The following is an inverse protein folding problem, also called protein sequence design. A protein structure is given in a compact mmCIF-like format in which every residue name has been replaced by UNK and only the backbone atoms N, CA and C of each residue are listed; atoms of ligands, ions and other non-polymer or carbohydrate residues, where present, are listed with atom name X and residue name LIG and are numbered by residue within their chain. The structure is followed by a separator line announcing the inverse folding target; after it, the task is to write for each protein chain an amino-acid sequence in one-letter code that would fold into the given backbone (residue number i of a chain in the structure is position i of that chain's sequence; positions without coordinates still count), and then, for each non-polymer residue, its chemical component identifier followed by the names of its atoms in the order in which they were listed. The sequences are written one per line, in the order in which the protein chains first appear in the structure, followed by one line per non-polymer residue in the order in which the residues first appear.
data_IF_143731906441
#
_entry.id   IF_143731906441
#
_cell.length_a   1.000
_cell.length_b   1.000
_cell.length_c   1.000
_cell.angle_alpha   90.00
_cell.angle_beta   90.00
_cell.angle_gamma   90.00
#
_symmetry.space_group_name_H-M   'P 1'
#
loop_
_entity.id
_entity.type
_entity.pdbx_description
1 polymer ?
#
# COMPACT_ATOMS: atom_id res chain seq x y z
N UNK A 1 23.80 5.89 -15.26
CA UNK A 1 23.34 4.69 -15.12
C UNK A 1 24.53 3.76 -14.17
N UNK A 2 25.38 3.85 -14.42
CA UNK A 2 26.35 3.17 -12.90
C UNK A 2 26.82 3.80 -12.23
N UNK A 3 26.45 5.45 -11.59
CA UNK A 3 26.07 6.07 -10.56
C UNK A 3 24.75 5.57 -9.73
N UNK A 4 23.84 5.20 -10.27
CA UNK A 4 22.46 4.95 -9.21
C UNK A 4 22.49 3.58 -8.95
N UNK A 5 23.36 2.70 -10.02
CA UNK A 5 23.91 1.13 -9.70
C UNK A 5 24.47 1.06 -8.43
N UNK A 6 25.40 1.95 -8.47
CA UNK A 6 26.45 1.83 -7.01
C UNK A 6 25.46 2.22 -6.17
N UNK A 7 24.78 3.39 -6.14
CA UNK A 7 24.38 4.05 -5.17
C UNK A 7 23.03 2.71 -4.74
N UNK A 8 22.46 2.10 -5.30
CA UNK A 8 21.63 0.68 -5.40
C UNK A 8 22.40 -0.23 -4.68
N UNK A 9 23.50 -1.06 -4.56
CA UNK A 9 24.53 -1.93 -4.81
C UNK A 9 24.74 -1.22 -3.07
N UNK A 10 25.37 -0.35 -3.13
CA UNK A 10 25.78 0.45 -1.60
C UNK A 10 25.02 0.15 -0.66
N UNK A 11 23.53 0.28 -0.48
CA UNK A 11 22.37 0.46 -0.10
C UNK A 11 21.86 -0.61 0.36
N UNK A 12 22.13 -1.85 -0.83
CA UNK A 12 21.51 -3.61 -0.69
C UNK A 12 22.84 -3.73 0.42
N UNK A 13 24.21 -3.72 0.14
CA UNK A 13 24.99 -3.87 1.19
C UNK A 13 25.06 -3.69 2.29
N UNK A 14 24.52 -2.48 2.51
CA UNK A 14 24.62 -1.74 3.76
C UNK A 14 23.40 -2.29 4.88
N UNK A 15 22.44 -2.42 4.03
CA UNK A 15 21.49 -3.48 4.68
C UNK A 15 21.81 -4.80 5.08
N UNK A 16 22.98 -5.19 4.49
CA UNK A 16 23.74 -6.68 4.51
C UNK A 16 24.11 -6.70 5.70
N UNK A 17 25.32 -5.55 6.15
CA UNK A 17 26.43 -6.04 6.78
C UNK A 17 26.13 -5.22 8.23
N UNK A 18 25.37 -4.84 8.96
CA UNK A 18 24.68 -4.48 10.32
C UNK A 18 23.15 -5.69 10.17
N UNK A 19 23.55 -6.72 11.11
CA UNK A 19 22.60 -7.94 12.04
C UNK A 19 21.73 -6.00 12.59
N UNK A 20 21.10 -5.29 11.85
CA UNK A 20 20.60 -4.69 12.77
C UNK A 20 19.39 -6.01 14.14
N UNK A 21 19.90 -5.86 14.90
CA UNK A 21 19.17 -6.38 15.95
C UNK A 21 17.27 -5.96 16.64
N UNK A 22 16.49 -6.26 15.91
CA UNK A 22 15.21 -5.57 16.42
C UNK A 22 14.86 -5.76 18.17
N UNK A 23 14.85 -4.48 18.10
CA UNK A 23 14.28 -3.96 19.46
C UNK A 23 12.76 -3.71 20.09
N UNK A 24 12.35 -4.21 21.00
CA UNK A 24 10.49 -3.21 21.84
C UNK A 24 10.01 -3.85 20.97
N UNK A 25 9.47 -3.27 20.40
CA UNK A 25 7.79 -4.36 19.70
C UNK A 25 8.77 -5.08 18.67
N UNK A 26 9.34 -4.73 17.65
CA UNK A 26 9.77 -5.78 16.68
C UNK A 26 10.08 -6.62 17.04
N UNK A 27 11.01 -6.74 17.99
CA UNK A 27 11.15 -7.87 19.05
C UNK A 27 10.21 -8.91 19.70
N UNK A 28 9.17 -8.62 19.85
CA UNK A 28 8.13 -8.81 20.66
C UNK A 28 6.74 -9.29 19.50
N UNK A 29 7.02 -8.94 18.52
CA UNK A 29 5.78 -8.98 17.46
C UNK A 29 4.80 -10.73 18.06
N UNK A 30 5.80 -11.79 18.11
CA UNK A 30 5.01 -12.77 18.43
C UNK A 30 4.12 -12.73 20.05
N UNK A 31 4.67 -11.83 21.14
CA UNK A 31 3.84 -12.00 22.08
C UNK A 31 2.40 -11.03 22.14
N UNK A 32 2.72 -9.80 20.67
CA UNK A 32 1.44 -8.77 20.62
C UNK A 32 0.61 -10.02 19.75
N UNK A 33 0.62 -10.28 18.64
CA UNK A 33 -0.01 -11.38 18.32
C UNK A 33 -0.46 -12.64 19.19
N UNK A 34 -0.14 -13.51 19.85
CA UNK A 34 -0.84 -14.14 21.04
C UNK A 34 -1.57 -13.06 21.96
N UNK A 35 -1.40 -11.81 22.32
CA UNK A 35 -2.24 -11.40 23.41
C UNK A 35 -3.95 -10.92 22.36
N UNK A 36 -3.37 -10.82 20.71
CA UNK A 36 -4.64 -10.34 19.90
C UNK A 36 -5.48 -11.47 19.66
N UNK A 37 -5.20 -12.58 20.27
CA UNK A 37 -5.39 -13.85 19.86
C UNK A 37 -6.93 -14.30 20.51
N UNK A 38 -7.00 -13.89 21.79
CA UNK A 38 -8.18 -14.08 22.74
C UNK A 38 -9.32 -12.72 22.61
N UNK A 39 -8.40 -11.68 22.08
CA UNK A 39 -9.44 -10.92 21.63
C UNK A 39 -10.31 -10.41 20.27
N UNK A 40 -9.76 -11.48 19.22
CA UNK A 40 -10.03 -11.86 18.00
C UNK A 40 -11.09 -13.31 18.17
N UNK A 41 -10.87 -13.87 19.11
CA UNK A 41 -11.79 -14.80 19.83
C UNK A 41 -12.77 -14.65 19.87
N UNK A 42 -12.76 -13.72 21.29
CA UNK A 42 -13.99 -13.08 21.56
C UNK A 42 -15.21 -12.08 20.65
N UNK A 43 -14.33 -11.54 19.84
CA UNK A 43 -15.11 -11.15 18.49
C UNK A 43 -16.22 -11.82 17.89
N UNK A 44 -15.07 -13.29 17.65
CA UNK A 44 -15.70 -13.95 16.55
C UNK A 44 -16.99 -14.85 17.26
N UNK A 45 -16.79 -14.80 18.59
CA UNK A 45 -17.84 -15.65 19.28
C UNK A 45 -19.21 -14.85 19.34
N UNK A 46 -19.16 -13.13 18.60
CA UNK A 46 -20.59 -12.57 18.81
C UNK A 46 -20.83 -11.74 20.19
N UNK A 47 -19.86 -12.17 20.96
CA UNK A 47 -19.40 -10.83 22.31
C UNK A 47 -19.15 -9.32 22.70
N UNK A 48 -18.70 -8.80 21.31
CA UNK A 48 -18.26 -7.47 21.24
C UNK A 48 -18.93 -7.07 20.22
N UNK A 49 -19.07 -5.82 21.06
CA UNK A 49 -19.56 -4.64 20.12
C UNK A 49 -18.30 -3.63 19.53
N UNK A 50 -18.56 -2.63 18.71
CA UNK A 50 -17.77 -1.70 18.16
C UNK A 50 -17.49 -1.12 19.31
N UNK A 51 -17.82 -0.53 20.35
CA UNK A 51 -17.10 0.15 21.59
C UNK A 51 -15.91 -0.77 22.54
N UNK A 52 -16.74 -2.53 22.80
CA UNK A 52 -15.69 -2.67 23.63
C UNK A 52 -14.66 -3.69 22.58
N UNK A 53 -14.68 -3.84 21.28
CA UNK A 53 -13.73 -3.99 20.59
C UNK A 53 -12.63 -3.11 20.60
N UNK A 54 -12.53 -1.94 20.40
CA UNK A 54 -11.73 -0.73 20.26
C UNK A 54 -11.36 -0.53 22.26
N UNK A 55 -11.90 -1.08 22.99
CA UNK A 55 -11.46 -0.99 23.81
C UNK A 55 -10.60 -1.87 24.48
N UNK A 56 -10.65 -3.61 23.92
CA UNK A 56 -10.13 -4.28 23.69
C UNK A 56 -8.62 -3.86 22.84
N UNK A 57 -8.87 -3.26 21.96
CA UNK A 57 -7.33 -3.00 21.42
C UNK A 57 -6.68 -2.52 21.98
N UNK A 58 -7.15 -1.01 22.44
CA UNK A 58 -6.68 -0.35 23.75
C UNK A 58 -5.80 -1.14 24.72
N UNK A 59 -6.60 -1.39 25.29
CA UNK A 59 -6.22 -2.18 26.39
C UNK A 59 -4.81 -3.04 26.06
N UNK A 60 -4.73 -4.08 25.16
CA UNK A 60 -3.98 -4.79 23.93
C UNK A 60 -2.80 -3.83 23.78
N UNK A 61 -3.27 -2.52 23.32
CA UNK A 61 -1.58 -1.74 22.76
C UNK A 61 -1.07 -1.43 23.86
N UNK A 62 -1.85 -0.72 25.01
CA UNK A 62 -1.06 -0.47 26.10
C UNK A 62 -0.31 -0.98 27.02
N UNK A 63 -1.12 -2.27 27.26
CA UNK A 63 -0.31 -3.40 27.56
C UNK A 63 1.11 -3.60 27.41
N UNK A 64 0.81 -3.61 25.75
CA UNK A 64 2.35 -4.35 24.98
C UNK A 64 3.43 -3.34 25.41
N UNK A 65 2.66 -1.45 24.93
CA UNK A 65 3.86 -0.44 25.06
C UNK A 65 4.36 -0.50 26.51
N UNK A 66 3.57 -1.06 27.38
CA UNK A 66 4.10 -1.00 28.70
C UNK A 66 5.15 -1.79 28.88
N UNK A 67 4.97 -2.93 28.45
CA UNK A 67 5.94 -4.27 28.70
C UNK A 67 7.05 -3.95 28.13
N UNK A 68 7.26 -3.04 27.05
CA UNK A 68 8.26 -2.23 26.25
C UNK A 68 8.98 -0.72 27.26
N UNK A 69 8.04 -0.42 28.30
CA UNK A 69 8.52 0.82 29.00
C UNK A 69 8.11 2.12 28.55
N UNK A 70 7.22 2.02 27.75
CA UNK A 70 6.23 2.94 27.09
C UNK A 70 4.87 3.07 28.37
N UNK A 71 5.19 3.95 29.15
CA UNK A 71 3.90 4.22 30.39
C UNK A 71 2.68 5.01 29.79
N UNK A 72 3.28 6.26 28.67
CA UNK A 72 1.98 6.98 28.55
C UNK A 72 1.24 6.29 27.73
N UNK A 73 0.14 6.71 27.83
CA UNK A 73 -1.18 5.96 27.44
C UNK A 73 -1.62 6.42 26.14
N UNK A 74 -1.44 5.28 24.79
CA UNK A 74 -2.11 6.18 23.47
C UNK A 74 -3.63 6.13 23.38
N UNK A 75 -3.78 7.00 22.81
CA UNK A 75 -5.66 6.51 22.71
C UNK A 75 -5.78 5.77 21.84
N UNK A 76 -6.88 5.30 21.74
CA UNK A 76 -7.27 4.32 20.07
C UNK A 76 -8.91 4.78 20.01
N UNK A 77 -9.13 5.14 18.99
CA UNK A 77 -10.76 5.61 18.51
C UNK A 77 -10.63 5.14 17.18
N UNK A 78 -12.16 5.28 16.60
CA UNK A 78 -12.54 4.95 15.75
C UNK A 78 -13.39 6.37 14.87
N UNK A 79 -13.38 6.51 13.67
CA UNK A 79 -14.08 7.42 12.89
C UNK A 79 -13.58 9.37 13.10
N UNK A 80 -12.92 8.97 14.03
CA UNK A 80 -11.73 10.64 13.96
C UNK A 80 -11.90 11.27 12.22
N UNK A 81 -12.85 12.35 12.26
CA UNK A 81 -12.62 13.68 10.98
C UNK A 81 -10.83 13.76 10.42
N UNK A 82 -10.73 13.65 9.17
CA UNK A 82 -9.46 14.34 8.70
C UNK A 82 -8.47 13.11 9.21
N UNK A 83 -8.77 11.98 9.33
CA UNK A 83 -7.72 10.94 9.41
C UNK A 83 -8.12 9.99 8.09
N UNK A 84 -6.74 9.49 7.04
CA UNK A 84 -7.15 9.49 5.29
C UNK A 84 -5.73 9.39 5.12
N UNK A 85 -5.31 8.58 5.50
CA UNK A 85 -3.96 7.82 4.67
C UNK A 85 -4.19 6.50 4.63
N UNK A 86 -4.25 5.79 5.56
CA UNK A 86 -4.18 4.43 5.30
C UNK A 86 -5.59 3.43 4.71
N UNK A 87 -5.58 2.03 4.81
CA UNK A 87 -6.29 1.04 4.81
C UNK A 87 -7.17 0.73 5.85
N UNK A 88 -6.56 0.97 7.03
CA UNK A 88 -7.48 0.39 8.36
C UNK A 88 -7.28 0.72 9.24
N UNK A 89 -5.99 2.12 9.31
CA UNK A 89 -5.76 3.27 10.59
C UNK A 89 -4.58 3.93 10.66
N UNK A 90 -4.35 4.62 11.64
CA UNK A 90 -3.21 5.97 11.61
C UNK A 90 -2.83 6.48 13.00
N UNK A 91 -1.80 6.18 13.03
CA UNK A 91 -1.18 7.00 13.93
C UNK A 91 -1.03 8.66 14.54
N UNK A 92 -1.41 9.24 14.49
CA UNK A 92 -1.28 11.03 15.03
C UNK A 92 -0.66 11.25 16.44
N UNK A 93 0.66 11.92 16.16
CA UNK A 93 1.48 11.77 17.15
C UNK A 93 1.27 13.47 17.98
N UNK A 94 0.75 13.78 17.49
CA UNK A 94 -0.14 15.60 18.05
C UNK A 94 -1.15 15.17 18.92
N UNK A 95 -1.51 14.41 18.40
CA UNK A 95 -2.79 13.88 19.63
C UNK A 95 -2.67 12.79 20.35
N UNK A 96 -1.74 11.80 20.12
CA UNK A 96 -1.29 10.70 20.20
C UNK A 96 -2.32 10.03 20.58
N UNK A 97 -3.09 9.48 19.53
CA UNK A 97 -3.55 8.55 19.23
C UNK A 97 -3.80 7.50 18.33
N UNK A 98 -4.16 6.90 18.03
CA UNK A 98 -4.28 5.65 17.04
C UNK A 98 -5.77 5.96 16.42
N UNK A 99 -6.18 6.20 15.58
CA UNK A 99 -7.30 6.07 14.66
C UNK A 99 -7.52 4.55 13.95
N UNK A 100 -8.26 3.78 14.14
CA UNK A 100 -9.07 2.91 13.53
C UNK A 100 -9.99 2.98 12.69
N UNK A 101 -10.61 2.23 11.34
CA UNK A 101 -11.23 3.19 10.66
C UNK A 101 -12.92 2.18 11.06
N UNK A 102 -13.81 3.02 11.10
CA UNK A 102 -15.19 2.26 11.69
C UNK A 102 -15.29 0.78 11.32
N UNK A 103 -15.07 0.63 9.75
CA UNK A 103 -15.33 -0.72 9.54
C UNK A 103 -14.89 -1.38 9.81
N UNK A 104 -13.10 -1.59 10.43
CA UNK A 104 -12.24 -2.39 10.75
C UNK A 104 -13.05 -3.17 12.09
N UNK A 105 -13.45 -2.42 13.20
CA UNK A 105 -14.24 -2.52 14.53
C UNK A 105 -15.64 -2.72 14.18
N UNK A 106 -16.10 -3.01 12.98
CA UNK A 106 -18.29 -3.06 13.32
C UNK A 106 -18.43 -4.66 12.51
N UNK A 107 -17.59 -5.01 11.68
CA UNK A 107 -17.70 -6.01 11.51
C UNK A 107 -16.99 -7.22 12.13
N UNK A 108 -17.68 -8.69 12.48
CA UNK A 108 -16.65 -9.67 12.87
C UNK A 108 -15.59 -10.05 12.30
N UNK A 109 -14.74 -10.47 12.32
CA UNK A 109 -13.07 -11.04 12.32
C UNK A 109 -12.82 -12.53 11.61
N UNK A 110 -14.63 -13.04 11.06
CA UNK A 110 -14.78 -14.45 11.39
C UNK A 110 -13.50 -15.20 9.99
N UNK A 111 -12.61 -14.45 9.20
CA UNK A 111 -11.82 -14.72 8.19
C UNK A 111 -10.30 -14.44 9.40
N UNK A 112 -9.24 -15.36 9.13
CA UNK A 112 -8.23 -15.58 9.08
C UNK A 112 -7.28 -14.30 8.50
N UNK A 113 -7.76 -13.94 7.43
CA UNK A 113 -6.86 -13.03 6.35
C UNK A 113 -7.32 -11.41 7.20
N UNK A 114 -8.41 -11.26 7.32
CA UNK A 114 -8.95 -9.98 8.00
C UNK A 114 -8.40 -9.86 9.84
N UNK A 115 -8.39 -10.70 10.38
CA UNK A 115 -8.02 -10.99 11.38
C UNK A 115 -5.88 -10.95 11.54
N UNK A 116 -5.23 -11.18 10.29
CA UNK A 116 -4.03 -10.60 10.08
C UNK A 116 -3.62 -9.36 9.35
N UNK A 117 -5.22 -8.70 8.71
CA UNK A 117 -4.80 -7.40 8.14
C UNK A 117 -5.00 -5.95 9.27
N UNK A 118 -5.95 -6.63 9.93
CA UNK A 118 -5.74 -6.12 11.47
C UNK A 118 -4.91 -5.94 11.90
N UNK A 119 -4.56 -7.39 12.54
CA UNK A 119 -3.05 -6.84 13.63
C UNK A 119 -1.81 -6.90 12.28
N UNK A 120 -1.53 -6.94 11.61
CA UNK A 120 -0.76 -6.10 10.44
C UNK A 120 -0.98 -4.66 11.00
N UNK A 121 -2.13 -3.95 10.99
CA UNK A 121 -2.57 -2.53 10.94
C UNK A 121 -2.30 -2.07 12.34
N UNK A 122 -2.84 -2.81 13.55
CA UNK A 122 -2.40 -2.49 14.90
C UNK A 122 -0.75 -2.17 15.30
N UNK A 123 0.14 -3.20 14.67
CA UNK A 123 1.07 -3.55 15.47
C UNK A 123 1.64 -2.36 14.53
N UNK A 124 1.07 -2.31 13.43
CA UNK A 124 2.24 -0.94 12.29
C UNK A 124 2.04 0.09 12.53
N UNK A 125 0.63 0.65 13.58
CA UNK A 125 0.52 1.77 14.06
C UNK A 125 0.87 2.12 15.16
N UNK A 126 1.05 0.72 16.25
CA UNK A 126 1.70 1.04 17.83
C UNK A 126 3.31 1.22 17.56
N UNK A 127 3.83 0.68 16.61
CA UNK A 127 5.27 0.69 16.19
C UNK A 127 5.90 2.00 16.03
N UNK A 128 4.93 2.77 15.14
CA UNK A 128 5.00 4.64 15.30
C UNK A 128 4.96 5.21 16.63
N UNK A 129 3.80 4.26 17.78
CA UNK A 129 3.63 5.08 18.74
C UNK A 129 5.31 4.82 19.63
N UNK A 130 5.99 4.10 19.45
CA UNK A 130 7.27 3.39 20.26
C UNK A 130 8.36 4.48 19.20
N UNK A 131 8.29 4.33 17.82
CA UNK A 131 9.77 5.07 17.49
C UNK A 131 9.76 6.91 17.84
N UNK A 132 8.04 6.98 17.97
CA UNK A 132 8.22 8.49 18.13
C UNK A 132 8.55 9.13 19.41
N UNK A 133 8.28 8.01 20.34
CA UNK A 133 8.57 8.17 22.21
C UNK A 133 9.78 8.01 22.05
N UNK A 134 10.18 7.32 21.16
CA UNK A 134 12.36 6.98 21.66
C UNK A 134 12.60 7.97 21.04
N UNK A 135 12.09 8.81 19.65
CA UNK A 135 12.71 9.97 18.88
C UNK A 135 13.20 11.08 20.23
N UNK A 136 11.42 10.81 20.42
CA UNK A 136 11.17 11.83 21.75
C UNK A 136 12.15 12.00 23.13
N UNK A 137 12.77 10.41 23.59
CA UNK A 137 12.97 10.92 24.40
C UNK A 137 14.64 10.67 24.19
N UNK A 138 15.35 10.83 22.91
CA UNK A 138 16.49 10.99 22.24
C UNK A 138 17.04 12.57 22.29
N UNK A 139 16.01 13.08 21.96
CA UNK A 139 15.72 14.59 21.16
C UNK A 139 16.09 15.08 22.42
N UNK A 140 15.01 14.64 23.77
CA UNK A 140 14.90 15.58 25.00
C UNK A 140 16.41 15.57 25.58
N UNK A 141 16.56 14.26 25.73
CA UNK A 141 18.28 14.00 26.48
C UNK A 141 19.40 14.52 25.57
N UNK A 142 19.61 14.66 24.27
CA UNK A 142 20.48 15.74 23.95
C UNK A 142 20.36 17.35 24.34
N UNK A 143 19.29 17.93 24.16
CA UNK A 143 19.01 19.15 24.62
C UNK A 143 19.49 19.41 25.92
N UNK A 144 19.28 18.40 27.10
CA UNK A 144 19.41 18.17 28.31
C UNK A 144 20.85 18.45 28.63
N UNK A 145 21.63 17.91 27.61
CA UNK A 145 23.62 17.42 27.43
C UNK A 145 23.71 18.95 27.12
N UNK A 146 22.99 19.39 26.24
CA UNK A 146 23.48 21.10 25.63
C UNK A 146 22.98 22.08 26.80
N UNK A 147 21.90 21.93 27.28
CA UNK A 147 21.75 23.33 28.65
C UNK A 147 21.14 22.53 29.31
N UNK A 148 22.27 22.24 30.75
CA UNK A 148 22.06 21.63 32.01
C UNK A 148 21.13 22.14 32.86
N UNK A 149 20.83 23.57 32.45
CA UNK A 149 20.16 24.67 33.16
C UNK A 149 18.74 24.76 32.89
N UNK A 150 17.97 24.49 31.96
CA UNK A 150 17.32 24.63 31.25
C UNK A 150 16.01 23.79 31.62
N UNK A 151 14.67 24.59 31.93
CA UNK A 151 13.70 23.79 32.59
C UNK A 151 13.59 22.37 31.68
N UNK A 152 13.16 21.68 32.37
CA UNK A 152 12.67 20.31 31.55
C UNK A 152 11.63 20.40 30.63
N UNK A 153 10.20 21.20 31.32
CA UNK A 153 9.28 21.88 30.61
C UNK A 153 9.41 22.48 29.39
N UNK A 154 10.57 23.30 29.61
CA UNK A 154 10.71 24.34 28.16
C UNK A 154 11.28 23.62 26.78
N UNK A 155 12.45 22.41 27.61
CA UNK A 155 12.93 21.29 26.54
C UNK A 155 12.05 20.31 25.87
N UNK A 156 10.93 19.69 26.63
CA UNK A 156 9.77 19.06 25.77
C UNK A 156 9.11 19.39 25.05
N UNK A 157 8.44 21.24 25.07
CA UNK A 157 7.71 21.79 24.54
C UNK A 157 8.59 21.94 23.04
N UNK A 158 9.61 22.32 23.19
CA UNK A 158 10.19 22.36 21.97
C UNK A 158 10.45 21.49 21.19
N UNK A 159 11.14 19.96 21.79
CA UNK A 159 10.55 18.75 21.10
C UNK A 159 9.45 18.62 21.10
N UNK A 160 8.56 18.67 21.56
CA UNK A 160 7.23 18.33 21.02
C UNK A 160 6.89 19.18 19.80
N UNK A 161 6.95 20.70 19.72
CA UNK A 161 6.56 21.51 18.54
C UNK A 161 7.48 21.11 17.30
N UNK A 162 8.88 20.29 17.40
CA UNK A 162 9.84 19.85 16.39
C UNK A 162 9.30 18.72 15.68
N UNK A 163 8.65 18.02 16.52
CA UNK A 163 8.13 16.16 16.29
C UNK A 163 6.50 16.40 15.82
N UNK A 164 6.06 17.89 16.07
CA UNK A 164 4.55 17.69 16.23
C UNK A 164 4.12 16.60 16.85
N UNK A 165 4.33 16.29 18.37
CA UNK A 165 3.90 15.37 19.41
C UNK A 165 2.85 15.97 20.33
N UNK A 166 2.31 15.26 20.89
CA UNK A 166 1.39 16.10 21.78
C UNK A 166 2.31 16.50 23.21
N UNK A 167 2.89 17.62 23.60
CA UNK A 167 3.67 17.98 25.02
C UNK A 167 3.35 16.55 25.86
N UNK A 168 2.21 16.06 26.37
CA UNK A 168 2.34 15.33 28.00
C UNK A 168 3.40 14.26 27.22
N UNK A 169 2.64 13.81 26.32
CA UNK A 169 3.48 12.22 25.07
C UNK A 169 5.56 12.53 25.73
N UNK A 170 5.64 13.86 25.13
CA UNK A 170 7.09 14.10 24.98
C UNK A 170 7.41 14.51 26.55
N UNK A 171 6.91 15.69 27.50
CA UNK A 171 7.11 15.07 29.03
C UNK A 171 7.12 13.76 29.60
N UNK A 172 6.38 12.80 29.29
CA UNK A 172 6.49 11.53 29.65
C UNK A 172 7.62 10.64 29.48
N UNK A 173 8.35 10.75 28.21
CA UNK A 173 9.19 10.26 27.26
C UNK A 173 10.73 11.07 28.24
N UNK A 174 10.49 12.13 28.25
CA UNK A 174 11.43 12.86 29.39
C UNK A 174 11.88 12.67 30.81
N UNK A 175 10.40 12.45 31.36
CA UNK A 175 10.98 12.06 32.53
C UNK A 175 11.25 10.17 32.78
N UNK A 176 11.06 9.78 31.79
CA UNK A 176 11.80 8.36 31.42
C UNK A 176 13.21 8.77 31.19
N UNK A 177 13.85 9.62 31.19
CA UNK A 177 15.11 9.67 31.23
C UNK A 177 16.10 9.28 29.39
N UNK A 178 17.22 9.71 29.53
CA UNK A 178 17.59 9.77 27.90
C UNK A 178 18.61 8.12 28.18
N UNK A 179 18.28 7.40 28.99
CA UNK A 179 19.16 5.53 28.62
C UNK A 179 17.96 5.08 27.83
N UNK A 180 18.15 5.03 26.44
CA UNK A 180 18.18 4.12 25.29
C UNK A 180 19.59 3.11 25.30
N UNK A 181 19.32 1.67 25.24
CA UNK A 181 20.14 1.09 24.44
C UNK A 181 21.35 1.72 23.35
N UNK A 182 22.20 1.12 22.92
CA UNK A 182 23.01 1.64 21.88
C UNK A 182 22.31 1.30 21.13
N UNK A 183 21.93 0.29 20.36
CA UNK A 183 20.95 -0.59 19.48
C UNK A 183 19.51 0.04 19.53
N UNK A 184 18.82 0.81 20.63
CA UNK A 184 17.15 1.50 20.29
C UNK A 184 17.60 3.46 19.81
N UNK A 185 19.25 4.25 20.27
CA UNK A 185 19.62 4.73 20.23
C UNK A 185 19.83 4.72 18.49
N UNK A 186 20.24 4.12 18.28
CA UNK A 186 20.51 3.85 16.66
C UNK A 186 19.42 4.11 15.86
N UNK A 187 18.50 2.81 16.52
CA UNK A 187 17.10 3.18 15.76
C UNK A 187 16.31 4.49 15.69
N UNK A 188 16.34 5.11 16.86
CA UNK A 188 15.61 6.40 17.38
C UNK A 188 16.42 7.47 16.38
N UNK A 189 18.41 7.30 16.28
CA UNK A 189 18.66 8.11 15.20
C UNK A 189 18.30 8.30 14.00
N UNK A 190 17.99 6.91 13.24
CA UNK A 190 17.51 6.64 11.98
C UNK A 190 16.39 7.39 11.65
N UNK A 191 15.34 6.65 12.39
CA UNK A 191 13.97 7.24 12.65
C UNK A 191 13.96 8.90 12.46
N UNK A 192 14.74 9.74 13.17
CA UNK A 192 14.47 10.78 13.55
C UNK A 192 14.98 11.64 12.37
N UNK A 193 15.78 11.03 11.40
CA UNK A 193 15.98 11.80 9.88
C UNK A 193 15.58 11.49 8.82
N UNK A 194 14.17 10.57 9.24
CA UNK A 194 13.31 10.71 8.47
C UNK A 194 12.00 11.08 8.11
N UNK A 195 11.52 11.22 9.92
CA UNK A 195 10.10 11.65 10.10
C UNK A 195 10.30 13.18 9.49
N UNK A 196 10.73 14.11 9.18
CA UNK A 196 10.50 15.23 8.52
C UNK A 196 9.74 15.47 7.13
N UNK A 197 11.05 14.41 6.40
CA UNK A 197 10.62 13.66 4.62
C UNK A 197 8.82 13.39 5.18
N UNK A 198 8.83 12.60 6.23
CA UNK A 198 7.06 11.86 6.09
C UNK A 198 6.12 12.84 5.60
N UNK A 199 6.30 14.25 5.60
CA UNK A 199 5.12 15.05 4.95
C UNK A 199 4.84 15.31 3.58
N UNK A 200 6.46 15.50 3.24
CA UNK A 200 6.68 15.65 1.61
C UNK A 200 6.04 14.32 0.97
N UNK A 201 6.33 13.14 1.27
CA UNK A 201 6.17 11.98 1.13
C UNK A 201 4.67 11.44 0.99
N UNK A 202 3.98 12.14 2.35
CA UNK A 202 2.48 11.90 2.39
C UNK A 202 2.00 12.84 0.93
N UNK A 203 2.02 14.10 1.01
CA UNK A 203 1.64 14.89 0.55
C UNK A 203 2.06 14.89 -1.29
N UNK A 204 3.37 14.12 -1.35
CA UNK A 204 3.52 13.51 -3.18
C UNK A 204 2.16 12.29 -2.69
N UNK A 205 2.01 11.50 -2.32
CA UNK A 205 1.09 10.30 -2.76
C UNK A 205 -0.80 10.55 -2.54
N UNK A 206 -0.72 11.64 -1.81
CA UNK A 206 -2.04 12.22 -1.67
C UNK A 206 -2.26 13.23 -2.98
N UNK A 207 -1.57 13.66 -3.43
CA UNK A 207 -1.54 14.10 -4.66
C UNK A 207 -1.92 13.70 -5.93
N UNK A 208 -1.09 12.09 -5.89
CA UNK A 208 -0.78 11.21 -7.33
C UNK A 208 -1.81 10.44 -7.22
N UNK A 209 -2.66 10.15 -5.66
CA UNK A 209 -3.86 8.79 -5.61
C UNK A 209 -5.17 9.37 -6.43
N UNK A 210 -5.92 10.78 -6.25
CA UNK A 210 -7.18 11.52 -7.01
C UNK A 210 -6.20 10.93 -8.45
N UNK A 211 -5.27 11.35 -9.37
CA UNK A 211 -4.81 10.90 -10.48
C UNK A 211 -4.83 9.36 -11.00
N UNK A 212 -4.96 8.63 -10.21
CA UNK A 212 -4.55 7.35 -10.22
C UNK A 212 -5.76 6.46 -10.59
N UNK A 213 -6.85 7.52 -9.38
CA UNK A 213 -8.32 7.07 -9.35
C UNK A 213 -9.24 7.52 -10.50
N UNK A 214 -8.73 8.71 -10.84
CA UNK A 214 -9.51 9.25 -12.19
C UNK A 214 -8.91 8.57 -13.58
N UNK A 215 -7.96 7.65 -13.48
CA UNK A 215 -7.35 7.27 -14.74
C UNK A 215 -8.35 5.52 -14.76
N UNK A 216 -8.35 4.95 -13.34
CA UNK A 216 -9.17 3.36 -13.80
C UNK A 216 -10.54 3.99 -13.25
N UNK A 217 -11.32 4.68 -13.16
CA UNK A 217 -12.56 5.45 -13.98
C UNK A 217 -12.50 5.31 -15.24
N UNK A 218 -11.56 6.08 -15.94
CA UNK A 218 -11.51 6.22 -17.45
C UNK A 218 -11.51 4.93 -17.98
N UNK A 219 -10.63 3.98 -17.06
CA UNK A 219 -10.91 3.04 -17.83
C UNK A 219 -12.13 1.79 -17.86
N UNK A 220 -12.89 1.89 -16.74
CA UNK A 220 -14.35 1.78 -16.29
C UNK A 220 -14.92 2.14 -17.40
N UNK A 221 -14.92 3.30 -18.00
CA UNK A 221 -15.83 4.03 -18.60
C UNK A 221 -15.93 3.86 -20.24
N UNK A 222 -14.62 3.32 -20.65
CA UNK A 222 -14.13 3.12 -22.23
C UNK A 222 -14.55 1.78 -21.70
N UNK A 223 -14.22 1.12 -21.06
CA UNK A 223 -15.41 -0.56 -21.32
C UNK A 223 -16.80 -0.25 -21.37
N UNK A 224 -17.23 -0.15 -20.53
CA UNK A 224 -19.00 0.46 -20.74
C UNK A 224 -19.25 1.09 -21.94
N UNK A 225 -18.54 2.34 -22.73
CA UNK A 225 -18.50 2.19 -24.01
C UNK A 225 -18.44 1.10 -24.89
N UNK A 226 -17.20 0.57 -25.06
CA UNK A 226 -16.90 -0.19 -26.11
C UNK A 226 -17.98 -1.50 -26.07
N UNK A 227 -18.66 -1.86 -24.80
CA UNK A 227 -19.79 -2.75 -24.82
C UNK A 227 -20.88 -1.87 -25.33
N UNK A 228 -21.44 -1.06 -25.09
CA UNK A 228 -22.29 -0.48 -25.98
C UNK A 228 -22.78 -0.21 -27.44
N UNK A 229 -21.26 -0.33 -28.05
CA UNK A 229 -20.82 0.38 -29.23
C UNK A 229 -21.14 -0.79 -30.30
N UNK A 230 -22.14 0.17 -31.49
CA UNK A 230 -22.58 -1.41 -32.39
C UNK A 230 -21.38 -2.07 -32.64
N UNK A 231 -21.79 -3.63 -33.25
CA UNK A 231 -21.32 -4.44 -33.78
C UNK A 231 -21.00 -4.84 -34.71
N UNK A 232 -20.52 -4.92 -35.61
CA UNK A 232 -19.78 -5.60 -36.69
C UNK A 232 -20.68 -6.75 -36.48
N UNK A 233 -21.72 -7.29 -37.89
CA UNK A 233 -22.19 -8.13 -37.77
C UNK A 233 -21.52 -9.40 -38.07
N UNK A 234 -20.55 -9.47 -38.52
CA UNK A 234 -19.66 -10.62 -38.86
C UNK A 234 -18.49 -11.01 -37.77
N UNK A 235 -18.30 -10.06 -37.13
CA UNK A 235 -17.63 -10.36 -35.67
C UNK A 235 -18.51 -9.65 -34.43
N UNK A 236 -19.14 -9.89 -33.81
CA UNK A 236 -19.94 -9.07 -32.65
C UNK A 236 -19.14 -8.95 -31.09
N UNK A 237 -17.59 -8.81 -31.72
CA UNK A 237 -16.94 -8.23 -30.70
C UNK A 237 -15.71 -7.22 -31.31
N UNK A 238 -16.24 -6.63 -32.28
CA UNK A 238 -15.26 -5.55 -33.22
C UNK A 238 -16.73 -4.52 -32.92
N UNK A 239 -16.36 -3.11 -32.43
CA UNK A 239 -17.10 -2.23 -33.07
C UNK A 239 -17.63 -1.57 -33.98
N UNK A 240 -18.34 -1.45 -34.95
CA UNK A 240 -18.21 -0.74 -36.20
C UNK A 240 -17.18 0.26 -36.26
N UNK A 241 -17.36 1.82 -35.44
CA UNK A 241 -16.10 2.52 -35.59
C UNK A 241 -14.72 2.38 -34.58
N UNK A 242 -14.47 0.82 -35.62
CA UNK A 242 -13.08 0.28 -34.80
C UNK A 242 -11.60 1.75 -34.72
N UNK A 243 -11.85 2.65 -35.57
CA UNK A 243 -10.64 3.25 -35.91
C UNK A 243 -10.88 4.75 -34.41
N UNK A 244 -11.81 5.34 -33.87
CA UNK A 244 -12.34 5.81 -32.76
C UNK A 244 -12.09 5.21 -31.40
N UNK A 245 -12.59 3.75 -31.65
CA UNK A 245 -12.15 2.95 -30.67
C UNK A 245 -11.02 2.25 -30.07
N UNK A 246 -9.74 2.30 -31.12
CA UNK A 246 -8.48 1.84 -30.74
C UNK A 246 -7.67 3.38 -30.73
N UNK A 247 -8.04 4.66 -31.32
CA UNK A 247 -7.80 5.88 -30.47
C UNK A 247 -8.10 6.29 -29.13
N UNK A 248 -9.08 5.90 -28.71
CA UNK A 248 -9.79 6.59 -27.38
C UNK A 248 -8.80 5.52 -26.46
N UNK A 249 -8.65 3.87 -26.91
CA UNK A 249 -7.96 2.98 -25.85
C UNK A 249 -6.57 3.53 -25.50
N UNK A 250 -5.96 4.02 -26.82
CA UNK A 250 -4.46 4.66 -26.80
C UNK A 250 -4.25 5.98 -25.47
N UNK A 251 -5.61 6.53 -25.66
CA UNK A 251 -5.42 7.70 -24.79
C UNK A 251 -5.88 7.04 -23.07
N UNK A 252 -6.72 6.16 -23.24
CA UNK A 252 -7.26 5.73 -21.89
C UNK A 252 -5.93 5.04 -21.73
N UNK A 253 -5.15 4.04 -22.44
CA UNK A 253 -4.16 3.12 -21.80
C UNK A 253 -3.00 4.08 -21.32
N UNK A 254 -2.50 5.38 -21.84
CA UNK A 254 -1.66 6.49 -21.75
C UNK A 254 -1.51 6.98 -20.76
N UNK A 255 -2.56 7.58 -20.21
CA UNK A 255 -3.08 7.99 -19.03
C UNK A 255 -3.01 7.02 -17.47
N UNK A 256 -3.40 6.17 -18.07
CA UNK A 256 -3.21 5.34 -16.80
C UNK A 256 -2.16 4.99 -16.36
N UNK A 257 -0.85 4.62 -17.36
CA UNK A 257 0.36 4.27 -17.64
C UNK A 257 0.88 5.28 -16.80
N UNK A 258 0.41 6.87 -17.32
CA UNK A 258 1.31 7.82 -16.12
C UNK A 258 1.17 7.92 -14.95
N UNK A 259 -0.48 7.95 -14.61
CA UNK A 259 -1.42 8.10 -13.69
C UNK A 259 -0.53 7.02 -12.46
N UNK A 260 -0.74 5.55 -13.23
CA UNK A 260 -0.08 4.32 -11.49
C UNK A 260 1.90 4.79 -12.00
N UNK A 261 2.23 4.97 -12.63
CA UNK A 261 4.04 5.13 -12.60
C UNK A 261 4.17 6.83 -11.45
N UNK A 262 3.55 7.47 -11.41
CA UNK A 262 3.47 9.08 -10.30
C UNK A 262 2.81 8.02 -9.32
N UNK A 263 1.84 7.54 -8.98
CA UNK A 263 1.44 6.44 -7.71
C UNK A 263 2.21 5.79 -7.12
N UNK A 264 2.53 4.88 -8.05
CA UNK A 264 3.24 3.77 -7.52
C UNK A 264 5.21 4.34 -7.33
N UNK A 265 5.46 5.51 -8.05
CA UNK A 265 6.74 6.13 -7.52
C UNK A 265 6.36 6.80 -6.13
N UNK A 266 5.30 7.02 -5.86
CA UNK A 266 4.77 7.91 -4.58
C UNK A 266 4.93 6.89 -3.63
N UNK A 267 4.71 5.92 -3.52
CA UNK A 267 3.27 4.65 -2.76
C UNK A 267 5.01 3.83 -2.43
N UNK A 268 6.29 3.74 -3.21
CA UNK A 268 7.27 3.35 -3.18
C UNK A 268 8.04 4.42 -2.12
N UNK A 269 8.34 5.43 -2.88
CA UNK A 269 9.23 6.52 -1.86
C UNK A 269 8.80 6.48 -0.17
N UNK A 270 7.27 6.38 0.03
CA UNK A 270 6.69 6.30 1.17
C UNK A 270 7.43 5.02 2.15
N UNK A 271 7.14 3.55 1.22
CA UNK A 271 7.30 2.59 2.03
C UNK A 271 8.81 2.22 2.31
N UNK A 272 9.43 3.03 1.04
CA UNK A 272 10.82 2.35 1.25
C UNK A 272 11.93 3.37 1.54
N UNK A 273 11.57 4.56 1.41
CA UNK A 273 12.68 5.88 1.50
C UNK A 273 12.01 6.55 2.96
N UNK A 274 11.38 6.17 3.68
CA UNK A 274 11.36 6.50 5.17
C UNK A 274 11.46 5.30 6.08
N UNK A 275 12.77 5.20 6.95
CA UNK A 275 12.95 4.45 7.67
C UNK A 275 12.30 3.85 8.66
N UNK A 276 11.47 5.20 9.54
CA UNK A 276 10.79 4.83 10.67
C UNK A 276 9.07 4.26 10.01
N UNK A 277 8.83 4.35 8.54
CA UNK A 277 7.68 3.59 8.21
C UNK A 277 8.29 2.07 6.96
N UNK A 278 9.57 1.82 7.04
CA UNK A 278 10.16 0.91 6.32
C UNK A 278 9.99 -0.11 7.70
N UNK A 279 9.73 0.38 8.73
CA UNK A 279 10.70 -0.74 10.35
C UNK A 279 8.91 -1.11 10.76
N UNK A 280 8.09 0.09 10.53
CA UNK A 280 6.40 -0.22 10.57
C UNK A 280 6.08 -1.10 10.35
N UNK A 281 5.88 -1.35 9.05
CA UNK A 281 5.84 -2.37 7.79
C UNK A 281 6.18 -3.60 7.95
N UNK A 282 7.52 -3.51 8.53
CA UNK A 282 8.30 -5.00 8.45
C UNK A 282 7.80 -5.74 9.90
N UNK A 283 7.11 -4.43 11.13
CA UNK A 283 6.57 -5.19 12.30
C UNK A 283 5.32 -5.42 12.10
N UNK A 284 4.34 -4.68 11.51
CA UNK A 284 3.20 -5.19 11.20
C UNK A 284 3.39 -6.61 9.95
N UNK A 285 3.80 -6.57 8.77
CA UNK A 285 3.79 -7.56 8.22
C UNK A 285 4.01 -8.98 9.06
N UNK A 286 5.09 -8.72 9.74
CA UNK A 286 5.50 -10.08 10.67
C UNK A 286 4.28 -10.46 11.50
N UNK A 287 3.48 -9.50 12.01
CA UNK A 287 2.38 -9.74 12.99
C UNK A 287 1.64 -10.67 11.69
N UNK A 288 1.13 -9.80 10.87
CA UNK A 288 0.17 -10.97 9.73
C UNK A 288 0.59 -12.06 9.14
N UNK A 289 1.63 -12.26 9.05
CA UNK A 289 2.70 -13.38 9.27
C UNK A 289 2.71 -14.31 10.44
N UNK A 290 2.69 -13.96 11.42
CA UNK A 290 2.54 -14.60 12.98
C UNK A 290 0.95 -15.41 12.66
N UNK A 291 -0.24 -14.76 12.01
CA UNK A 291 -0.99 -15.14 11.87
C UNK A 291 -1.85 -16.05 11.07
N UNK A 292 -0.89 -16.09 10.39
CA UNK A 292 -1.93 -16.73 8.40
C UNK A 292 -0.37 -17.52 8.52
N UNK A 293 0.29 -18.29 8.97
CA UNK A 293 1.60 -18.80 8.28
C UNK A 293 2.40 -18.03 7.04
N UNK A 294 2.00 -16.83 6.58
CA UNK A 294 1.96 -16.92 5.22
C UNK A 294 3.04 -15.12 5.17
N UNK A 295 3.72 -15.16 4.38
CA UNK A 295 4.84 -14.29 4.42
C UNK A 295 4.05 -13.42 3.47
N UNK A 296 3.36 -11.95 4.13
CA UNK A 296 2.63 -11.03 2.69
C UNK A 296 3.59 -10.35 1.55
N UNK A 297 2.77 -10.39 0.51
CA UNK A 297 3.84 -9.50 -0.46
C UNK A 297 4.54 -8.93 -0.21
N UNK A 298 5.31 -8.25 -0.81
CA UNK A 298 6.29 -7.56 -0.70
C UNK A 298 5.98 -6.25 -1.65
N UNK A 299 6.54 -5.32 -1.16
CA UNK A 299 5.99 -3.94 -1.94
C UNK A 299 6.04 -4.23 -3.85
N UNK A 300 6.67 -4.71 -4.27
CA UNK A 300 7.02 -4.95 -6.03
C UNK A 300 5.75 -5.89 -6.23
N UNK A 301 5.34 -7.09 -5.69
CA UNK A 301 4.16 -8.15 -5.26
C UNK A 301 2.67 -7.14 -5.11
N UNK A 302 2.94 -6.36 -4.74
CA UNK A 302 1.69 -5.45 -3.81
C UNK A 302 1.38 -4.05 -4.76
N UNK A 303 2.47 -3.44 -5.45
CA UNK A 303 2.58 -2.54 -6.78
C UNK A 303 2.39 -3.41 -8.23
N UNK A 304 2.69 -4.81 -8.22
CA UNK A 304 2.14 -5.16 -9.35
C UNK A 304 0.65 -5.55 -9.36
N UNK A 305 0.21 -6.41 -8.25
CA UNK A 305 -0.71 -7.11 -8.04
C UNK A 305 -2.04 -5.69 -7.98
N UNK A 306 -1.52 -4.33 -8.08
CA UNK A 306 -2.63 -2.98 -7.85
C UNK A 306 -2.80 -2.92 -9.94
N UNK A 307 -1.33 -3.26 -10.42
CA UNK A 307 -1.31 -3.13 -12.19
C UNK A 307 -2.01 -3.99 -13.01
N UNK A 308 -2.26 -5.71 -12.09
CA UNK A 308 -2.14 -6.71 -13.06
C UNK A 308 -3.77 -6.63 -13.64
N UNK A 309 -4.89 -6.47 -13.14
CA UNK A 309 -6.28 -6.58 -13.88
C UNK A 309 -6.20 -5.65 -14.67
N UNK A 310 -5.78 -4.54 -14.52
CA UNK A 310 -5.87 -3.51 -15.84
C UNK A 310 -4.87 -3.86 -17.18
N UNK A 311 -3.63 -4.73 -16.69
CA UNK A 311 -2.95 -5.12 -17.73
C UNK A 311 -3.61 -5.90 -19.07
N UNK A 312 -3.96 -7.22 -17.75
CA UNK A 312 -5.46 -7.93 -17.94
C UNK A 312 -6.55 -7.61 -19.08
N UNK A 313 -7.54 -6.58 -18.89
CA UNK A 313 -8.44 -5.62 -19.10
C UNK A 313 -7.42 -4.68 -20.73
N UNK A 314 -6.50 -4.48 -20.89
CA UNK A 314 -5.40 -3.85 -22.19
C UNK A 314 -5.25 -5.00 -22.97
N UNK A 315 -4.87 -5.81 -22.69
CA UNK A 315 -4.60 -7.19 -23.38
C UNK A 315 -5.84 -7.71 -24.14
N UNK A 316 -6.77 -7.92 -23.19
CA UNK A 316 -8.12 -7.93 -23.72
C UNK A 316 -8.34 -7.37 -25.13
N UNK A 317 -8.50 -5.78 -24.71
CA UNK A 317 -9.21 -4.93 -25.51
C UNK A 317 -7.96 -4.25 -26.88
N UNK A 318 -6.51 -4.52 -26.57
CA UNK A 318 -5.86 -4.71 -27.71
C UNK A 318 -6.03 -6.26 -28.39
N UNK A 319 -6.46 -7.49 -27.57
CA UNK A 319 -6.97 -8.13 -29.21
C UNK A 319 -8.39 -8.15 -29.67
N UNK A 320 -9.09 -7.82 -29.12
CA UNK A 320 -10.52 -7.21 -29.76
C UNK A 320 -10.49 -5.78 -30.78
N UNK A 321 -9.47 -5.13 -30.66
CA UNK A 321 -9.18 -4.16 -31.31
C UNK A 321 -8.30 -3.38 -32.52
N UNK A 322 -7.10 -4.89 -32.36
CA UNK A 322 -6.53 -5.35 -33.57
C UNK A 322 -6.15 -6.45 -33.93
N UNK A 323 -6.42 -7.74 -33.51
CA UNK A 323 -6.22 -8.70 -33.70
C UNK A 323 -7.58 -9.53 -34.38
N UNK A 324 -8.72 -9.17 -33.97
CA UNK A 324 -9.44 -9.65 -34.99
C UNK A 324 -9.31 -9.58 -36.50
N UNK A 325 -9.27 -10.50 -37.23
CA UNK A 325 -8.98 -10.23 -38.40
C UNK A 325 -9.72 -9.15 -39.38
N UNK A 326 -8.97 -8.34 -40.40
CA UNK A 326 -9.45 -7.46 -40.91
C UNK A 326 -11.01 -7.95 -41.71
N UNK A 327 -11.60 -7.72 -42.14
CA UNK A 327 -13.00 -8.33 -43.09
C UNK A 327 -12.68 -8.93 -44.15
N UNK A 328 -12.86 -9.80 -44.50
CA UNK A 328 -12.33 -10.49 -46.06
C UNK A 328 -13.11 -9.37 -46.78
N UNK A 329 -12.30 -9.19 -47.82
CA UNK A 329 -12.91 -8.17 -48.81
C UNK A 329 -14.51 -8.70 -49.33
N UNK A 330 -15.75 -8.64 -49.58
CA UNK A 330 -16.33 -9.28 -49.91
C UNK A 330 -16.06 -9.97 -51.29
N UNK A 331 -16.31 -11.76 -51.33
CA UNK A 331 -16.32 -12.44 -52.25
C UNK A 331 -16.90 -11.86 -53.16
N UNK A 332 -16.60 -11.20 -54.39
CA UNK A 332 -17.71 -10.97 -55.16
C UNK A 332 -17.72 -12.31 -55.75
N UNK A 333 -18.87 -13.02 -56.18
CA UNK A 333 -19.36 -14.15 -56.29
C UNK A 333 -18.60 -14.54 -57.75
N UNK A 334 -17.18 -15.54 -57.47
CA UNK A 334 -16.90 -15.65 -58.66
C UNK A 334 -17.76 -16.49 -59.61
N UNK A 335 -17.91 -15.20 -60.54
CA UNK A 335 -18.50 -15.77 -61.67
C UNK A 335 -17.13 -16.61 -62.58
N UNK A 336 -17.78 -18.29 -61.85
CA UNK A 336 -16.92 -19.26 -63.20
C UNK A 336 -17.44 -18.38 -64.34
N UNK A 337 -16.68 -18.39 -65.11
CA UNK A 337 -16.45 -18.19 -66.97
C UNK A 337 -15.77 -19.38 -66.76
N UNK A 338 -16.47 -20.44 -66.55
CA UNK A 338 -16.44 -21.80 -67.72
C UNK A 338 -16.35 -21.47 -68.77
N UNK A 339 -15.79 -21.33 -69.51
CA UNK A 339 -15.62 -21.42 -71.23
C UNK A 339 -14.87 -22.52 -71.18
N UNK A 340 -16.24 -23.53 -71.45
CA UNK A 340 -16.13 -24.30 -72.26
C UNK A 340 -15.49 -24.26 -73.53
N UNK A 341 -14.33 -24.52 -73.73
CA UNK A 341 -13.89 -24.68 -75.33
C UNK A 341 -14.55 -26.06 -75.98
N UNK A 342 -14.55 -25.60 -77.19
CA UNK A 342 -15.52 -27.15 -77.52
C UNK A 342 -14.42 -28.13 -78.02
N UNK A 343 -14.81 -29.10 -77.25
CA UNK A 343 -14.03 -30.37 -77.85
C UNK A 343 -13.55 -30.37 -79.08
N UNK A 344 -12.44 -30.15 -79.84
CA UNK A 344 -12.55 -30.36 -81.30
C UNK A 344 -12.84 -31.57 -81.82
N UNK A 345 -13.72 -32.05 -82.73
CA UNK A 345 -14.27 -33.60 -83.37
C UNK A 345 -13.34 -34.53 -83.36
N UNK A 346 -11.86 -34.09 -83.41
CA UNK A 346 -11.02 -35.24 -83.63
C UNK A 346 -10.52 -35.96 -82.81
N UNK A 347 -10.69 -35.20 -81.23
CA UNK A 347 -10.92 -36.21 -80.31
C UNK A 347 -11.83 -36.55 -79.36
N UNK A 348 -13.12 -36.67 -80.13
CA UNK A 348 -14.20 -37.56 -79.63
C UNK A 348 -14.11 -39.01 -80.25
N UNK A 349 -13.57 -39.45 -81.34
CA UNK A 349 -13.23 -40.64 -81.69
C UNK A 349 -12.20 -41.68 -81.32
N UNK A 350 -11.70 -40.67 -80.01
CA UNK A 350 -10.45 -41.39 -79.56
C UNK A 350 -10.52 -41.57 -78.05
N UNK A 351 -11.93 -41.53 -77.38
CA UNK A 351 -12.40 -41.57 -76.09
C UNK A 351 -12.78 -43.50 -76.18
N UNK A 352 -12.69 -43.97 -74.96
CA UNK A 352 -13.31 -45.24 -75.16
C UNK A 352 -14.82 -45.61 -74.95
#
# INVERSE_FOLDING_TARGET
MLSLQAAAGNRAVARTLTVQRDTGLAANVGTFVTDLGPVFARWNAGQANADSRLKDLRTTINDQLTAIGITYTVGVFSGLPGVGGSTHGEFKPDLWVINIKPGTVQAPLADQNAQAALADTVVHETRHVEQFFRVARMRCAAKVKENKKRPAGDIAAEVAADLKMDPRAVQAAMAQGGALTAEEQHEAASWSQSIPANVVVHEQLKAAKPEYTAAQLAVGAFAQELMAAPKMDHDPKVPVDVVYFRNRFEQVRLRFRRAFAAYSGAYRAYRTGLTFETDAFRTGHAASAAITGRIPPDLDQTVAALKQPWEQYFQHCHQVLWLSPPPLPPREPVQTHVQRHQVPPELESMLP
#
